data_IF_421477794442
#
_entry.id   IF_421477794442
#
_cell.length_a   1.000
_cell.length_b   1.000
_cell.length_c   1.000
_cell.angle_alpha   90.00
_cell.angle_beta   90.00
_cell.angle_gamma   90.00
#
_symmetry.space_group_name_H-M   'P 1'
#
loop_
_entity.id
_entity.type
_entity.pdbx_description
1 polymer ?
#
# COMPACT_ATOMS: atom_id res chain seq x y z
N UNK A 1 -3.38 -14.15 4.27
CA UNK A 1 -2.70 -13.06 5.22
C UNK A 1 -1.24 -13.21 4.67
N UNK A 2 -0.02 -12.69 4.75
CA UNK A 2 1.20 -12.23 4.50
C UNK A 2 1.87 -12.02 6.09
N UNK A 3 1.88 -13.38 6.67
CA UNK A 3 3.11 -13.01 8.09
C UNK A 3 4.23 -12.68 8.22
N UNK A 4 5.26 -13.07 6.57
CA UNK A 4 5.84 -12.27 6.22
C UNK A 4 6.28 -10.76 6.31
N UNK A 5 5.05 -9.88 6.05
CA UNK A 5 5.27 -8.73 5.83
C UNK A 5 5.57 -7.94 7.37
N UNK A 6 4.85 -8.63 8.12
CA UNK A 6 5.46 -8.15 9.61
C UNK A 6 6.87 -7.91 9.87
N UNK A 7 7.25 -6.54 9.94
CA UNK A 7 8.56 -6.48 10.59
C UNK A 7 8.99 -5.06 10.52
N UNK A 8 10.11 -4.76 10.31
CA UNK A 8 10.54 -3.48 10.28
C UNK A 8 11.67 -3.30 8.62
N UNK A 9 11.49 -2.40 8.09
CA UNK A 9 11.37 -2.21 6.80
C UNK A 9 12.34 -0.93 6.26
N UNK A 10 13.52 -0.97 5.38
CA UNK A 10 14.32 0.58 5.49
C UNK A 10 14.33 0.11 3.79
N UNK A 11 14.10 1.52 2.78
CA UNK A 11 14.27 1.73 1.49
C UNK A 11 15.61 1.01 1.45
N UNK A 12 16.32 0.85 0.06
CA UNK A 12 17.26 0.94 -0.70
C UNK A 12 18.20 1.61 -0.18
N UNK A 13 18.25 3.35 -0.22
CA UNK A 13 18.99 4.47 -0.06
C UNK A 13 18.88 4.56 1.73
N UNK A 14 18.37 3.68 2.31
CA UNK A 14 18.37 4.00 3.87
C UNK A 14 17.65 5.33 4.26
N UNK A 15 16.95 6.08 3.37
CA UNK A 15 15.89 7.34 4.16
C UNK A 15 14.80 7.04 4.43
N UNK A 16 13.97 6.42 4.22
CA UNK A 16 12.58 5.64 4.29
C UNK A 16 12.23 4.63 5.28
N UNK A 17 12.07 4.69 6.64
CA UNK A 17 11.60 3.81 7.45
C UNK A 17 9.85 3.13 7.57
N UNK A 18 10.05 1.93 7.41
CA UNK A 18 8.49 1.69 7.32
C UNK A 18 8.50 0.15 8.60
N UNK A 19 7.65 0.45 9.45
CA UNK A 19 7.06 -0.26 10.30
C UNK A 19 5.64 -1.04 10.07
N UNK A 20 5.59 -2.42 9.90
CA UNK A 20 4.61 -3.37 9.53
C UNK A 20 4.29 -3.89 10.83
N UNK A 21 2.75 -3.69 11.48
CA UNK A 21 2.27 -4.41 12.87
C UNK A 21 1.32 -5.14 12.75
N UNK A 22 0.91 -6.42 12.79
CA UNK A 22 -0.77 -6.74 12.92
C UNK A 22 -1.32 -6.10 14.00
N UNK A 23 -2.71 -5.85 13.17
CA UNK A 23 -4.12 -5.12 14.03
C UNK A 23 -4.81 -6.51 14.08
N UNK A 24 -5.01 -6.86 12.88
CA UNK A 24 -6.25 -7.93 12.91
C UNK A 24 -5.92 -9.52 11.66
N UNK A 25 -6.56 -9.76 11.42
CA UNK A 25 -5.76 -11.20 10.50
C UNK A 25 -6.10 -10.96 9.34
N UNK A 26 -6.55 -9.56 8.44
CA UNK A 26 -6.38 -8.77 7.32
C UNK A 26 -6.33 -7.37 7.22
N UNK A 27 -6.02 -7.14 8.67
CA UNK A 27 -5.42 -5.63 8.90
C UNK A 27 -4.30 -5.20 9.49
N UNK A 28 -3.27 -4.25 8.99
CA UNK A 28 -2.08 -3.93 9.36
C UNK A 28 -1.82 -2.31 10.36
N UNK A 29 -1.08 -2.37 10.72
CA UNK A 29 -1.50 -0.78 11.69
C UNK A 29 0.27 -0.76 10.57
N UNK A 30 0.76 -0.04 9.77
CA UNK A 30 1.67 0.70 8.75
C UNK A 30 2.15 2.34 9.78
N UNK A 31 3.78 2.18 10.13
CA UNK A 31 4.28 3.44 10.53
C UNK A 31 4.98 3.49 9.70
N UNK A 32 4.97 5.06 8.90
CA UNK A 32 5.72 5.25 7.78
C UNK A 32 6.68 6.69 8.34
N UNK A 33 7.74 6.75 8.41
CA UNK A 33 8.80 8.49 8.42
C UNK A 33 7.74 9.30 9.58
N UNK A 34 7.16 8.58 10.58
CA UNK A 34 6.48 9.40 11.24
C UNK A 34 4.94 9.54 11.59
N UNK A 35 4.38 9.08 10.31
CA UNK A 35 2.95 8.89 9.76
C UNK A 35 2.07 7.54 10.50
N UNK A 36 1.41 7.34 11.10
CA UNK A 36 0.85 6.35 11.21
C UNK A 36 -0.38 5.63 10.17
N UNK A 37 -0.80 4.87 9.68
CA UNK A 37 -1.59 4.37 9.02
C UNK A 37 -2.13 2.68 9.38
N UNK A 38 -3.59 3.35 8.78
CA UNK A 38 -3.98 1.43 8.77
C UNK A 38 -4.22 0.77 7.29
N UNK A 39 -3.69 -0.30 7.19
CA UNK A 39 -3.51 -1.12 5.62
C UNK A 39 -4.68 -2.15 5.53
N UNK A 40 -5.46 -2.37 4.60
CA UNK A 40 -6.12 -3.31 4.40
C UNK A 40 -5.58 -3.93 3.02
N UNK A 41 -6.16 -5.21 3.26
CA UNK A 41 -5.48 -6.17 2.05
C UNK A 41 -6.73 -5.85 1.07
N UNK A 42 -6.34 -5.46 0.17
CA UNK A 42 -7.65 -5.33 -1.33
C UNK A 42 -7.12 -6.07 -2.55
N UNK A 43 -7.08 -7.21 -2.93
CA UNK A 43 -6.89 -7.92 -4.16
C UNK A 43 -8.03 -7.58 -4.86
N UNK A 44 -7.64 -6.93 -5.96
CA UNK A 44 -8.53 -6.33 -7.40
C UNK A 44 -7.90 -6.74 -8.54
N UNK A 45 -8.59 -7.68 -9.23
CA UNK A 45 -8.06 -8.50 -10.63
C UNK A 45 -6.80 -9.05 -10.43
N UNK A 46 -6.51 -9.81 -8.86
CA UNK A 46 -5.31 -10.66 -9.18
C UNK A 46 -4.59 -9.79 -9.06
N UNK A 47 -4.32 -8.67 -9.02
CA UNK A 47 -3.29 -7.64 -8.12
C UNK A 47 -3.99 -6.97 -6.69
N UNK A 48 -2.34 -7.08 -6.09
CA UNK A 48 -2.59 -7.10 -5.01
C UNK A 48 -2.88 -5.48 -4.37
N UNK A 49 -3.57 -5.01 -4.50
CA UNK A 49 -3.98 -3.51 -3.63
C UNK A 49 -3.69 -3.73 -2.76
N UNK A 50 -3.55 -2.42 -1.61
CA UNK A 50 -4.08 -2.25 -0.42
C UNK A 50 -4.70 -0.83 -0.77
N UNK A 51 -5.42 -0.78 0.60
CA UNK A 51 -6.30 0.55 0.92
C UNK A 51 -5.61 1.22 2.19
N UNK A 52 -5.37 2.02 2.01
CA UNK A 52 -4.22 2.75 3.56
C UNK A 52 -5.29 4.10 3.98
N UNK A 53 -5.87 3.91 5.10
CA UNK A 53 -6.08 4.67 5.66
C UNK A 53 -4.88 5.54 6.60
N UNK A 54 -4.77 7.05 6.48
CA UNK A 54 -4.04 7.85 7.18
C UNK A 54 -4.55 8.36 8.20
N UNK A 55 -4.29 7.84 9.55
CA UNK A 55 -4.86 7.91 10.71
C UNK A 55 -4.20 9.04 11.75
N UNK A 56 -3.70 10.32 11.15
CA UNK A 56 -3.15 11.33 11.52
C UNK A 56 -4.21 12.59 11.07
N UNK A 57 -4.75 12.45 9.56
CA UNK A 57 -5.63 13.38 8.80
C UNK A 57 -7.05 12.90 9.19
N UNK A 58 -7.30 14.00 10.13
CA UNK A 58 -8.61 14.23 10.18
C UNK A 58 -9.60 13.99 9.03
N UNK A 59 -9.50 14.19 7.61
CA UNK A 59 -10.03 13.67 6.49
C UNK A 59 -9.77 11.90 6.40
N UNK A 60 -9.48 10.94 6.93
CA UNK A 60 -9.30 9.90 7.09
C UNK A 60 -9.21 8.89 5.17
N UNK A 61 -8.68 9.84 4.90
CA UNK A 61 -8.91 9.62 3.39
C UNK A 61 -8.34 8.08 3.08
N UNK A 62 -8.97 7.96 1.83
CA UNK A 62 -8.04 6.36 1.61
C UNK A 62 -6.90 6.28 0.41
N UNK A 63 -6.10 6.27 1.00
CA UNK A 63 -4.94 6.09 -0.47
C UNK A 63 -4.53 4.81 -0.94
N UNK A 64 -4.74 4.32 -1.97
CA UNK A 64 -4.35 2.95 -2.85
C UNK A 64 -3.22 2.63 -3.07
N UNK A 65 -2.92 1.42 -2.65
CA UNK A 65 -0.89 1.03 -3.06
C UNK A 65 -0.84 0.04 -3.74
N UNK A 66 -0.32 -0.69 -4.19
CA UNK A 66 0.28 -1.64 -4.79
C UNK A 66 1.29 -1.91 -3.99
N UNK A 67 1.30 -3.38 -3.19
CA UNK A 67 2.12 -4.03 -2.56
C UNK A 67 2.65 -5.12 -2.99
N UNK A 68 3.87 -5.46 -3.10
CA UNK A 68 4.85 -6.81 -3.57
C UNK A 68 5.66 -7.14 -2.62
N UNK A 69 5.47 -8.19 -2.24
CA UNK A 69 6.32 -8.85 -1.34
C UNK A 69 7.02 -9.77 -2.16
N UNK A 70 8.42 -10.11 -2.05
CA UNK A 70 8.96 -11.17 -2.42
C UNK A 70 8.61 -12.17 -2.11
N UNK A 71 9.29 -13.54 -2.80
CA UNK A 71 9.02 -14.68 -2.76
C UNK A 71 9.26 -15.01 -1.21
N UNK A 72 11.12 -14.96 -0.74
CA UNK A 72 11.35 -14.80 0.23
C UNK A 72 11.29 -13.98 1.72
N UNK A 73 10.51 -13.26 1.40
CA UNK A 73 9.87 -12.18 2.42
C UNK A 73 10.46 -11.42 2.56
N UNK A 74 11.90 -10.88 1.74
CA UNK A 74 13.10 -9.94 2.01
C UNK A 74 12.74 -8.41 1.54
N UNK A 75 11.99 -8.43 0.32
CA UNK A 75 11.82 -7.00 -0.12
C UNK A 75 10.75 -7.12 -0.71
N UNK A 76 10.43 -5.64 0.25
CA UNK A 76 8.57 -5.08 -0.37
C UNK A 76 8.64 -3.81 -1.31
N UNK A 77 8.42 -4.42 -2.22
CA UNK A 77 8.15 -3.07 -3.44
C UNK A 77 7.23 -2.33 -3.15
N UNK A 78 7.00 -1.25 -3.45
CA UNK A 78 5.48 -0.19 -3.18
C UNK A 78 5.33 0.70 -4.32
N UNK A 79 4.31 0.73 -4.57
CA UNK A 79 3.94 1.61 -5.77
C UNK A 79 2.71 2.42 -5.41
N UNK A 80 2.40 4.07 -5.57
CA UNK A 80 0.92 4.71 -5.26
C UNK A 80 0.03 4.46 -6.39
N UNK A 81 -0.73 4.45 -6.28
CA UNK A 81 -1.82 4.28 -7.36
C UNK A 81 -2.56 6.18 -7.67
N UNK A 82 -2.02 6.24 -8.65
CA UNK A 82 -2.08 7.80 -8.92
C UNK A 82 -3.43 8.52 -9.04
N UNK A 83 -3.40 9.90 -8.45
CA UNK A 83 -4.61 10.21 -8.52
C UNK A 83 -5.10 10.67 -9.76
N UNK A 84 -4.38 10.86 -10.98
CA UNK A 84 -4.56 11.41 -12.40
C UNK A 84 -5.11 9.86 -12.80
N UNK A 85 -5.33 8.96 -12.44
CA UNK A 85 -5.74 7.91 -12.62
C UNK A 85 -7.24 7.54 -11.70
N UNK A 86 -6.75 7.60 -10.45
CA UNK A 86 -8.34 7.03 -9.13
C UNK A 86 -7.89 8.53 -8.69
N UNK A 87 -9.10 9.48 -9.04
CA UNK A 87 -9.38 10.67 -8.88
C UNK A 87 -9.68 10.65 -7.04
N UNK A 88 -8.55 11.50 -5.96
CA UNK A 88 -9.26 11.98 -4.80
C UNK A 88 -10.53 12.18 -4.20
N UNK A 89 -10.87 11.75 -3.31
CA UNK A 89 -12.22 11.78 -3.14
C UNK A 89 -13.58 11.59 -3.57
N UNK A 90 -13.78 10.20 -4.24
CA UNK A 90 -14.64 8.95 -4.97
C UNK A 90 -14.38 8.67 -3.34
N UNK A 91 -15.71 8.03 -2.53
CA UNK A 91 -15.68 7.43 -1.91
C UNK A 91 -16.49 5.94 -1.78
N UNK A 92 -16.90 6.13 -2.88
CA UNK A 92 -17.71 4.38 -3.48
C UNK A 92 -16.74 3.43 -3.94
N UNK A 93 -16.81 2.35 -3.08
CA UNK A 93 -15.46 1.16 -3.22
C UNK A 93 -15.73 0.69 -4.31
N UNK A 94 -17.14 0.55 -4.75
CA UNK A 94 -17.27 -0.41 -6.52
C UNK A 94 -16.65 0.43 -7.48
N UNK A 95 -16.96 1.65 -6.98
CA UNK A 95 -16.49 2.75 -8.34
C UNK A 95 -14.97 2.33 -8.53
N UNK A 96 -14.23 2.67 -7.45
CA UNK A 96 -12.68 2.70 -7.46
C UNK A 96 -11.83 1.18 -7.90
N UNK A 97 -13.10 0.14 -7.31
CA UNK A 97 -12.50 -1.02 -8.08
C UNK A 97 -12.65 -0.84 -9.78
N UNK A 98 -13.90 -0.36 -9.65
CA UNK A 98 -14.26 -0.58 -11.54
C UNK A 98 -13.02 0.27 -12.31
N UNK A 99 -12.63 1.43 -11.63
CA UNK A 99 -11.75 2.33 -12.04
C UNK A 99 -10.10 1.41 -12.32
N UNK A 100 -9.71 0.88 -11.32
CA UNK A 100 -8.76 -0.24 -10.72
C UNK A 100 -8.67 -0.40 -12.03
N UNK A 101 -9.75 -2.00 -12.62
CA UNK A 101 -9.84 -2.58 -13.15
C UNK A 101 -9.51 -2.62 -14.74
N UNK A 102 -10.25 -1.12 -14.92
CA UNK A 102 -10.39 -0.27 -16.14
C UNK A 102 -9.26 -0.09 -16.89
N UNK A 103 -8.35 0.49 -15.52
CA UNK A 103 -6.91 0.69 -15.89
C UNK A 103 -5.27 -0.09 -15.49
N UNK A 104 -6.17 -1.61 -15.09
CA UNK A 104 -4.97 -2.20 -14.72
C UNK A 104 -3.78 -2.14 -15.64
N UNK A 105 -4.07 -1.99 -17.38
CA UNK A 105 -2.75 -2.22 -18.28
C UNK A 105 -2.70 -0.81 -18.29
N UNK A 106 -2.75 0.06 -17.73
CA UNK A 106 -2.37 1.67 -17.69
C UNK A 106 -1.43 2.18 -17.19
N UNK A 107 0.02 2.36 -17.98
CA UNK A 107 1.17 2.37 -17.43
C UNK A 107 1.16 3.81 -16.13
N UNK A 108 0.20 4.86 -16.71
CA UNK A 108 0.34 6.16 -15.41
C UNK A 108 -0.11 5.65 -14.17
N UNK A 109 -0.99 4.51 -13.90
CA UNK A 109 -1.78 3.68 -13.15
C UNK A 109 -1.13 3.88 -11.69
N UNK A 110 0.32 3.53 -11.55
CA UNK A 110 0.83 3.40 -10.55
C UNK A 110 1.95 4.32 -10.64
N UNK A 111 2.97 5.44 -9.43
CA UNK A 111 3.63 5.68 -9.21
C UNK A 111 5.41 5.13 -9.88
N UNK A 112 6.20 5.62 -9.09
CA UNK A 112 7.52 5.38 -9.51
C UNK A 112 7.32 4.04 -8.10
N UNK A 113 8.25 3.11 -8.25
CA UNK A 113 8.38 2.23 -7.30
C UNK A 113 9.33 2.50 -6.27
N UNK A 114 9.10 2.34 -5.07
CA UNK A 114 9.90 2.41 -3.87
C UNK A 114 10.26 0.70 -3.52
N UNK A 115 11.57 0.29 -3.08
CA UNK A 115 12.22 -0.73 -2.16
C UNK A 115 12.10 -0.85 -1.26
N UNK A 116 11.61 -1.68 -0.35
CA UNK A 116 12.57 -1.79 1.13
C UNK A 116 12.92 -2.71 1.34
N UNK A 117 13.72 -3.26 2.17
CA UNK A 117 14.41 -3.92 2.74
C UNK A 117 13.89 -4.37 3.80
N UNK A 118 13.90 -5.63 4.52
CA UNK A 118 13.20 -6.18 5.57
C UNK A 118 14.60 -6.25 6.45
N UNK A 119 14.54 -5.77 7.84
CA UNK A 119 15.13 -5.80 8.84
C UNK A 119 15.78 -7.16 9.13
N UNK A 120 16.49 -7.10 9.99
CA UNK A 120 17.17 -8.69 10.93
C UNK A 120 16.27 -8.96 12.08
#
# INVERSE_FOLDING_TARGET
>A
MQEQLIGDWTSADGKEQMKVRRLDESVYFVYYDGDLFRAYHSDVAETPFVSIQDLNANSRKYAYVFWKLSDDGKTLSLRNVTDKVVPTGIKDSATIVALLKQNARNPDLLSEEIEFQKEK
#
